data_IF_699343850764
#
_entry.id   IF_699343850764
#
_cell.length_a   1.000
_cell.length_b   1.000
_cell.length_c   1.000
_cell.angle_alpha   90.00
_cell.angle_beta   90.00
_cell.angle_gamma   90.00
#
_symmetry.space_group_name_H-M   'P 1'
#
loop_
_entity.id
_entity.type
_entity.pdbx_description
1 polymer ?
#
# COMPACT_ATOMS: atom_id res chain seq x y z
N UNK A 1 -31.81 52.69 -17.87
CA UNK A 1 -30.22 52.37 -17.71
C UNK A 1 -30.37 50.74 -17.17
N UNK A 2 -30.23 49.75 -17.56
CA UNK A 2 -30.58 48.31 -17.48
C UNK A 2 -29.12 47.49 -17.45
N UNK A 3 -29.04 47.57 -16.02
CA UNK A 3 -27.95 46.43 -16.07
C UNK A 3 -28.31 44.61 -15.73
N UNK A 4 -28.14 44.18 -16.57
CA UNK A 4 -27.92 42.50 -16.62
C UNK A 4 -26.63 42.07 -16.20
N UNK A 5 -26.90 41.56 -15.44
CA UNK A 5 -26.23 40.98 -14.60
C UNK A 5 -25.97 39.47 -15.15
N UNK A 6 -24.42 38.81 -16.11
CA UNK A 6 -24.46 37.47 -16.69
C UNK A 6 -23.60 36.58 -15.66
N UNK A 7 -23.99 35.91 -14.78
CA UNK A 7 -23.50 35.17 -13.78
C UNK A 7 -23.10 33.95 -14.93
N UNK A 8 -21.53 33.97 -14.89
CA UNK A 8 -20.59 33.26 -15.58
C UNK A 8 -20.48 31.48 -14.34
N UNK A 9 -21.61 30.54 -14.49
CA UNK A 9 -21.06 29.30 -13.85
C UNK A 9 -20.10 28.57 -14.36
N UNK A 10 -19.06 28.35 -14.07
CA UNK A 10 -17.88 27.57 -14.22
C UNK A 10 -18.64 25.70 -13.36
N UNK A 11 -18.68 25.20 -14.07
CA UNK A 11 -18.91 23.78 -13.69
C UNK A 11 -17.49 23.27 -13.82
N UNK A 12 -16.66 22.73 -12.90
CA UNK A 12 -15.26 21.71 -13.07
C UNK A 12 -15.92 20.75 -12.83
N UNK A 13 -15.82 20.38 -14.26
CA UNK A 13 -15.81 18.77 -13.88
C UNK A 13 -14.84 17.82 -13.76
N UNK A 14 -15.02 17.56 -12.63
CA UNK A 14 -14.00 17.07 -11.89
C UNK A 14 -13.79 15.12 -13.03
N UNK A 15 -13.08 15.23 -13.86
CA UNK A 15 -12.69 13.76 -14.84
C UNK A 15 -12.12 13.36 -13.63
N UNK A 16 -12.73 12.16 -13.04
CA UNK A 16 -12.14 11.07 -12.08
C UNK A 16 -10.97 10.47 -13.40
N UNK A 17 -9.58 10.97 -13.22
CA UNK A 17 -8.54 10.02 -13.70
C UNK A 17 -7.97 8.76 -13.22
N UNK A 18 -9.22 7.96 -13.00
CA UNK A 18 -9.49 6.30 -12.62
C UNK A 18 -7.62 6.59 -13.56
N UNK A 19 -6.95 5.92 -12.73
CA UNK A 19 -5.51 4.94 -13.03
C UNK A 19 -5.68 3.76 -13.65
N UNK A 20 -5.01 3.81 -14.57
CA UNK A 20 -5.48 2.88 -15.64
C UNK A 20 -4.67 1.07 -14.71
N UNK A 21 -5.72 0.74 -13.85
CA UNK A 21 -5.29 -0.34 -13.32
C UNK A 21 -5.07 -1.41 -14.21
N UNK A 22 -3.56 -2.10 -14.17
CA UNK A 22 -2.84 -3.52 -14.57
C UNK A 22 -2.65 -4.22 -14.32
N UNK A 23 -3.18 -5.23 -14.41
CA UNK A 23 -3.46 -7.04 -13.55
C UNK A 23 -2.59 -7.80 -14.60
N UNK A 24 -1.66 -7.99 -14.22
CA UNK A 24 -0.59 -8.83 -14.95
C UNK A 24 -0.31 -10.52 -14.81
N UNK A 25 -0.66 -10.84 -15.77
CA UNK A 25 -0.41 -12.44 -15.49
C UNK A 25 0.32 -13.00 -16.56
N UNK A 26 0.52 -14.43 -16.69
CA UNK A 26 1.00 -15.68 -18.03
C UNK A 26 0.46 -16.29 -17.90
N UNK A 27 -0.36 -16.35 -19.40
CA UNK A 27 -0.89 -17.48 -19.84
C UNK A 27 -0.80 -18.77 -19.85
N UNK A 28 -1.55 -19.79 -20.07
CA UNK A 28 -1.32 -20.96 -20.62
C UNK A 28 -0.28 -21.24 -21.88
N UNK A 29 0.01 -20.33 -22.83
CA UNK A 29 0.61 -19.99 -24.01
C UNK A 29 2.15 -19.78 -23.10
N UNK A 30 2.48 -18.82 -22.14
CA UNK A 30 3.47 -18.33 -21.74
C UNK A 30 3.44 -17.10 -22.37
N UNK A 31 2.39 -16.15 -22.90
CA UNK A 31 2.12 -15.29 -23.34
C UNK A 31 2.09 -14.36 -22.20
N UNK A 32 2.88 -12.94 -21.66
CA UNK A 32 3.02 -12.43 -20.98
C UNK A 32 1.50 -10.75 -21.39
N UNK A 33 0.67 -11.20 -20.47
CA UNK A 33 -0.55 -10.53 -20.86
C UNK A 33 -1.07 -9.46 -19.37
N UNK A 34 -1.83 -8.38 -19.63
CA UNK A 34 -2.77 -7.76 -18.52
C UNK A 34 -3.48 -7.40 -18.82
N UNK A 35 -4.68 -7.13 -17.55
CA UNK A 35 -6.09 -7.00 -18.11
C UNK A 35 -6.04 -5.30 -18.01
N UNK A 36 -6.69 -4.38 -18.76
CA UNK A 36 -7.03 -3.14 -18.64
C UNK A 36 -8.16 -2.41 -19.32
N UNK A 37 -8.49 -1.63 -18.72
CA UNK A 37 -9.95 -0.93 -19.34
C UNK A 37 -11.27 -2.20 -20.08
N UNK A 38 -11.35 -3.10 -19.05
CA UNK A 38 -12.44 -3.97 -19.48
C UNK A 38 -12.23 -5.30 -20.55
N UNK A 39 -10.86 -5.15 -20.98
CA UNK A 39 -10.13 -5.94 -22.79
C UNK A 39 -8.37 -6.68 -21.47
N UNK A 40 -8.46 -8.27 -21.87
CA UNK A 40 -7.48 -8.92 -21.86
C UNK A 40 -6.21 -8.23 -23.10
N UNK A 41 -5.34 -7.29 -22.84
CA UNK A 41 -4.02 -7.20 -23.48
C UNK A 41 -2.74 -7.68 -23.27
N UNK A 42 -2.45 -8.14 -24.91
CA UNK A 42 -1.01 -9.16 -24.81
C UNK A 42 0.22 -7.83 -24.52
N UNK A 43 0.93 -7.85 -23.49
CA UNK A 43 2.07 -7.31 -23.39
C UNK A 43 3.64 -7.91 -24.18
N UNK A 44 3.76 -9.10 -24.14
CA UNK A 44 4.94 -10.01 -24.43
C UNK A 44 4.32 -10.82 -25.51
N UNK A 45 5.20 -11.43 -26.38
CA UNK A 45 4.43 -13.05 -27.55
C UNK A 45 5.91 -13.81 -26.69
N UNK A 46 6.95 -13.38 -26.27
CA UNK A 46 7.48 -14.30 -25.23
C UNK A 46 7.59 -14.73 -23.92
N UNK A 47 7.74 -15.37 -23.29
CA UNK A 47 7.99 -15.95 -21.76
C UNK A 47 8.37 -14.99 -21.30
N UNK A 48 8.11 -13.80 -20.17
CA UNK A 48 9.14 -13.15 -19.38
C UNK A 48 9.53 -14.06 -18.31
N UNK A 49 10.94 -13.03 -18.07
CA UNK A 49 11.55 -14.67 -16.79
C UNK A 49 11.22 -14.37 -15.79
N UNK A 50 10.96 -13.22 -15.46
CA UNK A 50 9.96 -12.49 -14.07
C UNK A 50 9.21 -10.91 -14.33
N UNK A 51 8.30 -11.08 -13.30
CA UNK A 51 7.78 -8.96 -12.89
C UNK A 51 7.60 -9.16 -11.24
N UNK A 52 7.07 -7.86 -11.40
CA UNK A 52 6.37 -7.53 -10.15
C UNK A 52 5.85 -6.60 -10.60
N UNK A 53 4.39 -6.17 -9.35
CA UNK A 53 3.68 -5.93 -9.86
C UNK A 53 2.76 -4.84 -8.80
N UNK A 54 2.93 -3.27 -9.04
CA UNK A 54 1.90 -2.27 -8.21
C UNK A 54 0.49 -2.61 -8.88
N UNK A 55 -0.43 -1.26 -8.39
CA UNK A 55 -1.48 -1.22 -8.77
C UNK A 55 -1.67 -1.05 -10.26
N UNK A 56 -1.27 0.20 -10.69
CA UNK A 56 -0.89 1.10 -12.01
C UNK A 56 0.45 0.62 -13.19
N UNK A 57 1.12 -0.41 -11.77
CA UNK A 57 2.73 0.04 -13.32
C UNK A 57 2.96 -2.23 -12.65
N UNK A 58 3.51 -2.23 -14.09
CA UNK A 58 4.59 -3.63 -13.80
C UNK A 58 5.57 -3.62 -14.31
N UNK A 59 6.84 -3.94 -13.66
CA UNK A 59 8.13 -3.97 -14.04
C UNK A 59 8.61 -5.61 -14.15
N UNK A 60 9.55 -5.41 -15.31
CA UNK A 60 9.53 -7.05 -15.60
C UNK A 60 10.65 -7.15 -16.54
N UNK A 61 11.52 -8.02 -16.70
CA UNK A 61 12.37 -8.86 -17.18
C UNK A 61 12.13 -9.27 -18.64
N UNK A 62 12.40 -9.10 -19.88
CA UNK A 62 12.16 -9.77 -21.02
C UNK A 62 12.78 -11.07 -21.17
N UNK A 63 12.24 -11.77 -22.33
CA UNK A 63 13.09 -12.60 -22.90
C UNK A 63 14.35 -12.75 -22.87
N UNK A 64 15.13 -11.17 -23.48
CA UNK A 64 16.44 -11.10 -23.67
C UNK A 64 17.37 -10.83 -22.29
N UNK A 65 16.34 -10.33 -21.20
CA UNK A 65 17.13 -10.18 -20.17
C UNK A 65 16.72 -8.54 -20.14
N UNK A 66 16.32 -7.36 -20.68
CA UNK A 66 16.01 -5.77 -20.28
C UNK A 66 15.06 -6.29 -19.73
N UNK A 67 14.93 -5.28 -18.45
CA UNK A 67 14.17 -4.58 -17.34
C UNK A 67 13.06 -3.88 -18.01
N UNK A 68 12.37 -3.70 -18.30
CA UNK A 68 10.84 -2.97 -19.22
C UNK A 68 10.15 -2.57 -17.90
N UNK A 69 8.92 -1.62 -18.08
CA UNK A 69 8.26 -0.96 -17.31
C UNK A 69 6.56 -0.87 -18.22
N UNK A 70 5.90 -1.00 -17.71
CA UNK A 70 4.39 -1.05 -18.53
C UNK A 70 3.15 -0.19 -17.52
N UNK A 71 2.60 0.36 -18.06
CA UNK A 71 1.65 1.31 -16.83
C UNK A 71 0.19 1.32 -17.44
N UNK A 72 -0.30 0.40 -18.50
CA UNK A 72 -1.10 0.20 -19.17
C UNK A 72 -0.97 1.21 -21.17
N UNK A 73 0.05 1.62 -21.04
CA UNK A 73 0.73 2.47 -22.15
C UNK A 73 1.44 1.44 -23.27
N UNK A 74 2.61 1.67 -23.34
CA UNK A 74 3.12 0.61 -24.68
C UNK A 74 4.39 0.54 -23.98
N UNK A 75 5.19 -0.53 -23.97
CA UNK A 75 6.71 -0.83 -22.85
C UNK A 75 7.96 -0.49 -22.96
N UNK A 76 7.93 0.64 -21.91
CA UNK A 76 9.27 1.40 -21.96
C UNK A 76 10.30 0.18 -22.10
N UNK A 77 11.47 0.51 -22.54
CA UNK A 77 13.00 -0.33 -22.08
C UNK A 77 13.78 0.77 -21.16
N UNK A 78 14.21 0.44 -19.84
CA UNK A 78 14.09 0.92 -18.66
C UNK A 78 15.64 0.45 -18.60
N UNK A 79 16.19 -0.64 -18.29
CA UNK A 79 17.67 -0.67 -18.33
C UNK A 79 18.12 -2.30 -19.51
N UNK A 80 19.58 -2.52 -20.61
CA UNK A 80 19.40 -3.48 -20.85
C UNK A 80 20.46 -4.81 -20.34
N UNK A 81 20.80 -4.13 -19.00
CA UNK A 81 21.75 -4.45 -17.94
C UNK A 81 20.65 -5.32 -16.82
N UNK A 82 21.52 -6.12 -16.54
CA UNK A 82 20.47 -6.91 -15.59
C UNK A 82 20.74 -6.32 -14.07
N UNK A 83 19.82 -5.59 -13.47
CA UNK A 83 19.51 -4.52 -11.97
C UNK A 83 18.58 -5.06 -11.04
N UNK A 84 19.13 -4.63 -9.86
CA UNK A 84 17.69 -5.15 -9.51
C UNK A 84 17.20 -4.12 -9.02
N UNK A 85 15.48 -4.49 -9.15
CA UNK A 85 14.46 -3.38 -9.32
C UNK A 85 13.39 -3.72 -7.84
N UNK A 86 12.19 -3.44 -7.74
CA UNK A 86 11.30 -3.14 -6.87
C UNK A 86 10.70 -1.90 -7.41
N UNK A 87 8.56 -1.97 -7.09
CA UNK A 87 8.06 -1.81 -7.73
C UNK A 87 6.83 -1.77 -6.11
N UNK A 88 6.36 -0.27 -6.17
CA UNK A 88 4.99 -0.23 -5.52
C UNK A 88 3.56 -0.12 -6.15
N UNK A 89 2.96 0.34 -5.82
CA UNK A 89 1.63 1.10 -6.48
C UNK A 89 1.69 1.62 -7.40
N UNK A 90 2.32 2.28 -7.81
CA UNK A 90 2.31 3.45 -9.30
C UNK A 90 4.44 4.06 -9.25
N UNK A 91 5.12 3.41 -8.05
CA UNK A 91 6.59 3.70 -8.06
C UNK A 91 7.30 2.70 -8.58
N UNK A 92 8.45 2.81 -9.54
CA UNK A 92 9.55 1.70 -9.74
C UNK A 92 10.60 2.34 -9.68
N UNK A 93 11.79 1.59 -9.30
CA UNK A 93 12.99 1.85 -8.34
C UNK A 93 13.76 0.62 -9.33
N UNK A 94 15.06 1.57 -9.97
CA UNK A 94 16.17 0.43 -10.10
C UNK A 94 17.27 0.84 -9.41
N UNK A 95 18.63 -0.41 -9.32
CA UNK A 95 19.94 -0.02 -8.98
C UNK A 95 20.77 -0.21 -9.33
N UNK A 96 21.37 0.67 -9.98
CA UNK A 96 22.56 0.31 -10.80
C UNK A 96 24.08 0.44 -10.24
N UNK A 97 24.91 -0.07 -9.49
CA UNK A 97 25.74 0.08 -8.65
C UNK A 97 25.35 1.04 -7.42
N UNK A 98 25.74 2.31 -7.50
CA UNK A 98 25.48 2.88 -6.54
C UNK A 98 24.29 3.86 -6.68
N UNK A 99 24.00 3.82 -8.13
CA UNK A 99 22.97 5.24 -8.77
C UNK A 99 21.82 3.90 -8.38
N UNK A 100 20.90 5.29 -7.86
CA UNK A 100 19.50 4.64 -7.56
C UNK A 100 18.67 5.87 -8.22
N UNK A 101 17.96 4.86 -9.15
CA UNK A 101 16.66 5.50 -10.24
C UNK A 101 15.59 4.84 -9.98
N UNK A 102 14.68 6.08 -10.79
CA UNK A 102 12.95 6.12 -10.54
C UNK A 102 12.39 5.86 -12.02
N UNK A 103 11.47 5.10 -11.50
CA UNK A 103 10.17 6.02 -12.71
C UNK A 103 8.96 6.02 -12.38
N UNK A 104 8.10 6.99 -12.45
CA UNK A 104 7.21 7.48 -11.63
C UNK A 104 5.80 8.79 -12.66
N UNK A 105 5.35 7.65 -13.18
CA UNK A 105 4.18 8.18 -14.23
C UNK A 105 4.62 8.75 -15.77
N UNK A 106 5.59 7.84 -15.92
CA UNK A 106 6.18 7.85 -17.48
C UNK A 106 7.61 8.70 -17.08
N UNK A 107 7.89 9.49 -16.05
CA UNK A 107 8.88 9.95 -15.63
C UNK A 107 9.81 9.58 -14.91
N UNK A 108 10.83 9.05 -15.95
CA UNK A 108 12.34 8.18 -15.36
C UNK A 108 13.21 9.41 -14.58
N UNK A 109 13.99 9.47 -13.62
CA UNK A 109 15.08 10.18 -12.79
C UNK A 109 15.96 9.73 -12.44
N UNK A 110 17.24 10.13 -12.22
CA UNK A 110 18.33 9.69 -11.04
C UNK A 110 18.13 10.58 -9.89
N UNK A 111 17.82 9.36 -8.22
CA UNK A 111 17.45 9.79 -7.23
C UNK A 111 18.63 10.63 -6.41
N UNK A 112 19.89 9.67 -6.52
CA UNK A 112 21.07 9.60 -6.16
C UNK A 112 22.41 8.69 -7.02
N UNK A 113 23.61 9.24 -7.06
CA UNK A 113 24.31 8.76 -7.75
C UNK A 113 25.30 8.00 -6.53
N UNK A 114 24.93 7.96 -4.93
CA UNK A 114 25.88 7.54 -4.20
C UNK A 114 24.81 6.72 -3.33
N UNK A 115 23.58 6.22 -3.78
CA UNK A 115 22.81 5.13 -2.78
C UNK A 115 23.10 3.81 -2.32
N UNK A 116 23.24 3.97 -0.85
CA UNK A 116 23.59 2.48 -0.25
C UNK A 116 22.26 1.69 0.42
N UNK A 117 21.51 2.60 0.81
CA UNK A 117 20.41 1.85 1.25
C UNK A 117 19.17 2.62 0.66
N UNK A 118 17.98 2.11 0.52
CA UNK A 118 16.88 2.66 0.15
C UNK A 118 15.74 1.61 0.58
N UNK A 119 14.60 2.81 1.30
CA UNK A 119 12.92 1.79 1.13
C UNK A 119 12.49 2.17 -0.03
N UNK A 120 11.24 1.35 -0.63
CA UNK A 120 10.24 1.54 -1.40
C UNK A 120 8.84 0.92 -0.45
N UNK A 121 8.02 2.53 -0.32
CA UNK A 121 6.67 2.24 -0.18
C UNK A 121 5.64 2.60 -1.28
N UNK A 122 4.30 2.79 -0.97
CA UNK A 122 3.68 3.23 -2.65
C UNK A 122 3.72 4.61 -3.00
N UNK A 123 3.86 6.04 -2.03
CA UNK A 123 3.85 7.00 -3.04
C UNK A 123 5.44 7.74 -2.14
N UNK A 124 6.10 6.89 -1.55
CA UNK A 124 7.85 7.74 -1.09
C UNK A 124 8.57 6.24 -1.38
N UNK A 125 9.85 6.86 -1.87
CA UNK A 125 10.95 6.34 -1.54
C UNK A 125 12.27 7.17 -0.46
N UNK A 126 12.58 6.58 0.32
CA UNK A 126 13.58 6.91 1.41
C UNK A 126 14.84 5.89 0.86
N UNK A 127 15.91 7.21 0.67
CA UNK A 127 17.23 6.99 0.66
C UNK A 127 18.07 7.68 1.25
N UNK A 128 19.30 6.77 1.27
CA UNK A 128 20.51 7.45 1.72
C UNK A 128 21.34 8.04 0.70
N UNK A 129 21.98 9.26 0.81
CA UNK A 129 23.51 9.58 -0.47
C UNK A 129 24.93 9.70 0.69
N UNK A 130 25.40 8.53 0.56
CA UNK A 130 26.34 8.27 1.72
C UNK A 130 27.71 9.53 0.32
N UNK A 131 27.57 10.46 -0.14
CA UNK A 131 28.44 11.81 -0.84
C UNK A 131 28.17 12.51 0.48
N UNK A 132 26.99 12.96 1.02
CA UNK A 132 26.55 13.60 1.84
C UNK A 132 26.15 13.10 2.87
N UNK A 133 26.11 11.98 3.09
CA UNK A 133 25.98 11.21 4.77
C UNK A 133 24.41 11.77 4.93
N UNK A 134 23.47 12.31 4.13
CA UNK A 134 22.33 11.96 4.61
C UNK A 134 21.21 11.18 4.30
N UNK A 135 19.93 11.19 5.08
CA UNK A 135 18.90 10.52 4.20
C UNK A 135 17.62 11.61 3.58
N UNK A 136 17.25 11.43 2.30
CA UNK A 136 16.08 12.22 2.17
C UNK A 136 15.13 11.11 1.37
N UNK A 137 13.71 11.49 1.23
CA UNK A 137 12.79 11.19 0.69
C UNK A 137 12.27 11.84 -0.80
N UNK A 138 12.00 10.92 -1.44
CA UNK A 138 11.52 11.25 -2.59
C UNK A 138 9.89 11.40 -2.58
N UNK A 139 8.97 12.23 -2.64
CA UNK A 139 7.50 12.39 -2.94
C UNK A 139 7.19 13.80 -3.65
N UNK A 140 6.12 13.46 -4.37
CA UNK A 140 5.14 14.00 -5.49
C UNK A 140 6.03 15.08 -6.15
N UNK A 141 7.07 13.95 -7.13
CA UNK A 141 7.83 14.55 -7.94
C UNK A 141 9.64 15.30 -7.39
N UNK A 142 9.35 15.98 -6.37
CA UNK A 142 10.45 16.49 -5.04
C UNK A 142 11.24 15.17 -4.07
N UNK A 143 12.45 16.27 -3.43
CA UNK A 143 13.29 15.57 -2.94
C UNK A 143 13.60 16.68 -1.87
N UNK A 144 13.27 15.85 -0.33
CA UNK A 144 13.55 16.30 0.65
C UNK A 144 14.18 15.87 1.65
N UNK A 145 14.93 16.39 2.06
CA UNK A 145 16.26 16.29 2.97
C UNK A 145 15.25 15.92 4.48
N UNK A 146 15.75 14.46 5.14
CA UNK A 146 15.32 14.11 6.14
C UNK A 146 16.03 15.12 7.26
N UNK A 147 17.41 14.58 7.17
CA UNK A 147 18.58 14.82 8.18
C UNK A 147 19.81 14.64 7.22
N UNK A 148 21.24 15.04 8.22
CA UNK A 148 22.38 14.93 7.64
C UNK A 148 22.74 14.13 9.05
N UNK A 149 23.94 13.40 8.76
CA UNK A 149 24.71 12.44 9.93
C UNK A 149 26.11 12.98 10.09
N UNK A 150 26.21 13.39 11.07
CA UNK A 150 27.90 13.22 11.13
C UNK A 150 28.42 12.28 10.95
N UNK A 151 28.12 10.86 11.70
CA UNK A 151 28.54 9.84 11.52
C UNK A 151 27.72 8.67 10.63
N UNK A 152 27.80 7.65 11.04
CA UNK A 152 26.50 6.72 10.46
C UNK A 152 25.39 6.89 10.45
N UNK A 153 25.20 6.99 9.05
CA UNK A 153 23.51 7.24 8.36
C UNK A 153 23.08 5.93 8.77
N UNK A 154 21.63 6.29 9.25
CA UNK A 154 20.67 5.09 9.47
C UNK A 154 18.98 5.01 8.66
N UNK A 155 18.88 4.12 8.55
CA UNK A 155 17.69 4.06 7.57
C UNK A 155 16.84 4.67 8.35
N UNK A 156 15.09 5.24 8.58
CA UNK A 156 14.34 5.37 9.46
C UNK A 156 13.29 3.60 9.46
N UNK A 157 13.44 4.38 11.14
CA UNK A 157 12.74 2.67 11.21
C UNK A 157 11.36 2.37 10.91
N UNK A 158 10.71 3.04 10.53
CA UNK A 158 9.19 3.20 10.29
C UNK A 158 8.88 4.00 9.11
N UNK A 159 8.25 3.58 7.93
CA UNK A 159 8.05 4.06 6.40
C UNK A 159 7.07 3.28 6.78
N UNK A 160 6.14 4.30 6.70
CA UNK A 160 4.30 3.80 5.61
C UNK A 160 4.20 4.27 4.23
N UNK A 161 2.94 4.20 3.74
CA UNK A 161 2.52 4.42 2.34
C UNK A 161 2.91 5.56 2.15
N UNK A 162 3.19 6.81 2.81
CA UNK A 162 3.36 8.32 2.22
C UNK A 162 3.69 8.74 3.56
N UNK A 163 4.00 8.65 4.57
CA UNK A 163 4.39 8.57 5.52
C UNK A 163 5.89 8.28 6.50
N UNK A 164 6.52 9.22 7.19
CA UNK A 164 7.75 8.72 7.80
C UNK A 164 8.20 9.19 8.76
N UNK A 165 8.76 8.07 9.99
CA UNK A 165 8.81 8.59 11.11
C UNK A 165 9.93 8.51 10.99
N UNK A 166 11.14 9.26 11.76
CA UNK A 166 12.43 9.60 11.73
C UNK A 166 13.00 10.18 12.73
N UNK A 167 14.60 9.70 12.82
CA UNK A 167 14.72 10.54 13.93
C UNK A 167 16.55 11.19 13.78
N UNK A 168 15.91 12.30 14.10
CA UNK A 168 17.61 12.88 13.64
C UNK A 168 18.60 13.21 14.76
N UNK A 169 20.16 13.64 14.39
CA UNK A 169 21.15 13.93 15.02
C UNK A 169 20.39 14.16 16.82
N UNK A 170 19.62 15.15 16.67
CA UNK A 170 19.55 15.38 18.07
C UNK A 170 18.53 14.91 19.38
N UNK A 171 18.37 13.27 18.68
CA UNK A 171 17.19 12.29 19.00
C UNK A 171 15.87 13.14 19.24
N UNK A 172 15.88 14.08 17.90
CA UNK A 172 14.58 14.35 18.40
C UNK A 172 13.68 13.96 16.99
N UNK A 173 12.63 13.27 17.46
CA UNK A 173 11.50 12.35 16.83
C UNK A 173 10.64 13.33 15.68
N UNK A 174 10.61 13.06 14.50
CA UNK A 174 10.32 13.45 13.50
C UNK A 174 8.97 12.94 12.89
N UNK A 175 8.45 13.35 11.90
CA UNK A 175 7.38 12.28 10.90
C UNK A 175 7.27 13.69 9.63
N UNK A 176 7.57 13.02 8.62
CA UNK A 176 7.68 13.79 7.45
C UNK A 176 6.28 13.18 6.86
N UNK A 177 5.89 14.33 6.52
CA UNK A 177 4.14 14.00 5.45
C UNK A 177 3.76 15.12 4.55
N UNK A 178 3.71 14.40 3.63
CA UNK A 178 3.04 15.81 2.71
C UNK A 178 3.85 16.69 2.33
N UNK A 179 5.23 16.56 1.99
CA UNK A 179 6.07 17.71 1.71
C UNK A 179 6.33 18.15 3.05
N UNK A 180 6.14 17.87 4.08
CA UNK A 180 6.32 18.64 5.75
C UNK A 180 7.25 17.67 6.45
N UNK A 181 7.77 18.35 7.70
CA UNK A 181 8.10 17.26 8.54
C UNK A 181 7.09 18.78 10.06
N UNK A 182 7.39 17.53 10.40
CA UNK A 182 6.45 17.67 11.53
C UNK A 182 7.49 17.40 13.33
N UNK A 183 7.49 17.78 14.04
CA UNK A 183 7.96 17.46 15.08
C UNK A 183 7.45 17.33 16.44
N UNK A 184 8.06 16.07 16.79
CA UNK A 184 7.04 15.27 17.54
C UNK A 184 7.83 15.61 18.97
N UNK A 185 8.74 15.71 19.26
CA UNK A 185 9.54 15.60 20.67
C UNK A 185 10.62 15.66 20.88
N UNK A 186 12.23 15.42 21.69
CA UNK A 186 13.10 14.73 22.27
C UNK A 186 12.84 13.77 22.99
N UNK A 187 13.18 12.01 22.78
CA UNK A 187 13.06 11.12 23.89
C UNK A 187 14.24 10.20 23.57
N UNK A 188 14.89 9.67 24.64
CA UNK A 188 16.12 9.31 24.86
C UNK A 188 15.83 7.62 24.22
N UNK A 189 14.83 7.23 24.21
CA UNK A 189 14.25 5.55 23.62
C UNK A 189 13.57 6.05 22.28
N UNK A 190 13.50 5.02 21.88
CA UNK A 190 13.02 4.66 20.72
C UNK A 190 11.60 4.95 20.77
N UNK A 191 10.84 4.94 19.93
CA UNK A 191 9.13 4.91 19.59
C UNK A 191 9.29 3.58 18.75
N UNK A 192 7.76 3.24 19.45
CA UNK A 192 7.49 1.85 18.63
C UNK A 192 6.64 3.01 17.95
N UNK A 193 6.86 2.45 16.44
CA UNK A 193 5.35 3.72 15.60
C UNK A 193 4.57 2.38 14.64
N UNK A 194 3.47 2.51 14.34
CA UNK A 194 2.86 1.76 13.61
C UNK A 194 2.55 2.92 12.50
N UNK A 195 2.69 2.81 11.27
CA UNK A 195 2.73 3.72 9.80
C UNK A 195 1.74 3.14 8.57
N UNK A 196 0.54 3.36 8.47
CA UNK A 196 -0.22 3.83 6.77
C UNK A 196 0.17 4.58 6.60
N UNK A 197 -1.04 4.78 5.40
CA UNK A 197 -1.10 5.69 4.38
C UNK A 197 -1.97 7.05 5.32
N UNK A 198 -1.72 8.59 5.57
CA UNK A 198 -1.71 9.44 6.42
C UNK A 198 -2.27 9.59 7.73
N UNK A 199 -1.55 8.47 8.10
CA UNK A 199 -1.40 7.95 9.70
C UNK A 199 -0.64 7.35 10.20
N UNK A 200 -0.28 7.99 11.66
CA UNK A 200 0.99 7.37 12.27
C UNK A 200 -0.13 6.96 13.85
N UNK A 201 0.29 5.70 14.27
CA UNK A 201 0.15 5.53 15.42
C UNK A 201 1.46 5.44 16.34
N UNK A 202 1.15 5.30 17.65
CA UNK A 202 2.12 5.28 19.02
C UNK A 202 1.58 5.81 20.37
N UNK A 203 2.46 4.67 21.09
CA UNK A 203 2.40 5.20 22.64
C UNK A 203 3.39 6.37 23.09
N UNK A 204 2.75 7.43 23.44
CA UNK A 204 3.20 8.37 23.69
C UNK A 204 4.05 7.93 25.28
N UNK A 205 5.41 8.37 25.24
CA UNK A 205 6.26 7.86 26.28
C UNK A 205 6.01 9.11 27.61
N UNK A 206 5.57 10.03 27.30
CA UNK A 206 5.83 11.74 28.09
C UNK A 206 4.46 11.21 28.85
N UNK A 207 3.19 11.33 28.15
CA UNK A 207 2.01 11.23 28.82
C UNK A 207 1.81 9.86 29.41
N UNK A 208 1.84 8.59 28.43
CA UNK A 208 2.10 7.60 28.96
C UNK A 208 0.15 7.27 28.13
N UNK A 209 0.09 8.27 27.12
CA UNK A 209 -1.32 7.59 26.27
C UNK A 209 -0.75 6.97 25.22
N UNK A 210 -2.00 6.79 24.56
CA UNK A 210 -2.01 6.68 22.90
C UNK A 210 -2.45 7.13 21.80
N UNK A 211 -1.44 7.80 21.21
CA UNK A 211 -1.48 8.92 19.69
C UNK A 211 -0.99 8.61 18.91
N UNK A 212 -1.85 9.59 18.13
CA UNK A 212 -2.02 9.70 16.42
C UNK A 212 -1.35 10.49 15.95
N UNK A 213 -0.87 10.46 14.85
CA UNK A 213 -0.62 11.64 14.26
C UNK A 213 -1.44 11.64 12.93
N UNK A 214 -2.02 12.44 13.08
CA UNK A 214 -3.58 12.59 11.93
C UNK A 214 -3.19 14.09 11.17
N UNK A 215 -3.61 14.09 9.60
CA UNK A 215 -3.60 15.74 9.19
C UNK A 215 -2.90 16.72 9.66
N UNK A 216 -1.33 16.33 9.88
CA UNK A 216 -0.42 17.11 10.77
C UNK A 216 -0.31 17.32 12.02
N UNK A 217 -1.12 16.86 12.64
CA UNK A 217 -1.41 17.05 14.34
C UNK A 217 -1.14 16.19 15.05
N UNK A 218 -0.80 16.18 16.14
CA UNK A 218 -0.67 14.67 17.30
C UNK A 218 -1.75 14.57 17.92
N UNK A 219 -2.38 13.69 18.29
CA UNK A 219 -4.13 13.67 19.17
C UNK A 219 -3.46 12.32 19.95
N UNK A 220 -3.90 12.46 21.09
CA UNK A 220 -3.56 12.09 21.81
C UNK A 220 -5.48 10.84 21.98
N UNK A 221 -5.66 9.28 21.46
CA UNK A 221 -6.64 8.89 21.40
C UNK A 221 -7.44 8.61 22.43
N UNK A 222 -6.66 7.50 23.38
CA UNK A 222 -6.42 6.96 24.71
C UNK A 222 -5.83 7.23 25.92
N UNK A 223 -6.13 7.98 27.16
CA UNK A 223 -5.51 8.03 28.09
C UNK A 223 -4.52 7.07 28.79
N UNK A 224 -4.03 5.47 28.13
CA UNK A 224 -3.35 4.75 28.34
C UNK A 224 -2.78 4.49 27.22
N UNK A 225 -1.94 3.72 27.29
CA UNK A 225 -1.14 3.09 26.30
C UNK A 225 -1.70 1.66 25.85
N UNK A 226 -1.75 1.24 24.96
CA UNK A 226 -2.14 0.15 23.63
C UNK A 226 -1.23 -0.77 24.03
N UNK A 227 -1.35 -2.02 23.99
CA UNK A 227 -0.08 -3.33 24.15
C UNK A 227 0.01 -3.59 22.27
N UNK A 228 -1.50 -3.53 21.52
CA UNK A 228 -1.51 -3.91 20.04
C UNK A 228 -2.35 -2.78 19.72
N UNK A 229 -1.81 -2.24 18.40
CA UNK A 229 -2.30 -1.78 17.32
C UNK A 229 -1.32 -1.37 16.03
N UNK A 230 -2.29 -1.25 14.90
CA UNK A 230 -1.59 -1.29 13.52
C UNK A 230 -2.48 0.20 12.85
N UNK A 231 -1.83 0.73 11.67
CA UNK A 231 -2.26 1.83 11.18
C UNK A 231 -2.79 1.03 9.58
N UNK A 232 -3.70 1.86 9.04
CA UNK A 232 -4.47 1.32 8.02
C UNK A 232 -3.79 2.58 6.85
N UNK A 233 -4.96 2.73 5.81
CA UNK A 233 -5.18 4.09 4.91
C UNK A 233 -6.63 5.16 5.87
N UNK A 234 -5.40 5.97 6.87
CA UNK A 234 -6.21 7.07 7.26
C UNK A 234 -7.13 6.91 8.38
N UNK A 235 -7.03 5.26 9.30
CA UNK A 235 -7.30 4.65 10.21
C UNK A 235 -6.50 3.92 11.17
N UNK A 236 -6.63 3.73 11.86
CA UNK A 236 -6.00 2.87 13.04
C UNK A 236 -6.80 1.69 14.34
N UNK A 237 -6.33 0.59 13.92
CA UNK A 237 -6.65 -0.79 14.85
C UNK A 237 -6.13 -0.57 16.33
N UNK A 238 -6.37 -0.93 16.87
CA UNK A 238 -5.92 -1.36 18.78
C UNK A 238 -6.76 -2.12 18.99
N UNK A 239 -5.95 -2.56 20.40
CA UNK A 239 -7.05 -3.26 21.35
C UNK A 239 -7.09 -2.39 22.72
N UNK A 240 -7.91 -1.78 23.39
CA UNK A 240 -7.75 -1.16 24.35
C UNK A 240 -7.79 -1.98 25.53
N UNK A 241 -7.55 -1.10 26.91
CA UNK A 241 -7.09 -1.73 27.87
C UNK A 241 -8.75 -2.68 28.63
N UNK A 242 -9.95 -2.77 27.85
CA UNK A 242 -10.72 -3.61 28.22
C UNK A 242 -10.19 -5.01 27.16
N UNK A 243 -9.33 -5.31 26.29
CA UNK A 243 -9.38 -6.09 25.40
C UNK A 243 -10.22 -5.90 24.64
N UNK A 244 -11.10 -4.97 23.81
CA UNK A 244 -12.08 -4.73 22.80
C UNK A 244 -11.44 -4.44 21.87
N UNK A 245 -11.52 -4.56 20.15
CA UNK A 245 -11.16 -4.09 19.54
C UNK A 245 -12.00 -3.06 18.71
N UNK A 246 -10.96 -1.95 18.83
CA UNK A 246 -11.19 -0.65 18.78
C UNK A 246 -10.62 -0.12 17.59
N UNK A 247 -11.36 0.85 16.37
CA UNK A 247 -10.88 1.36 15.32
C UNK A 247 -10.82 3.31 15.24
N UNK A 248 -10.17 4.00 15.37
CA UNK A 248 -10.07 5.25 14.69
C UNK A 248 -10.43 5.60 13.52
N UNK A 249 -10.72 6.44 13.38
CA UNK A 249 -10.81 6.68 11.87
C UNK A 249 -11.56 8.18 12.08
N UNK A 250 -11.08 9.61 11.34
CA UNK A 250 -11.63 10.74 10.96
C UNK A 250 -12.09 11.53 11.89
N UNK A 251 -11.20 11.20 13.05
CA UNK A 251 -11.82 11.68 14.35
C UNK A 251 -12.59 11.21 15.47
N UNK A 252 -13.43 10.09 15.27
CA UNK A 252 -14.13 9.24 15.77
C UNK A 252 -13.35 7.96 16.35
N UNK A 253 -13.75 7.09 16.96
CA UNK A 253 -13.22 6.00 17.87
C UNK A 253 -14.71 5.12 17.57
N UNK A 254 -14.75 4.16 17.08
CA UNK A 254 -15.56 2.74 17.10
C UNK A 254 -15.29 1.40 17.74
N UNK A 255 -16.17 0.61 18.22
CA UNK A 255 -15.61 -0.61 18.62
C UNK A 255 -16.32 -1.34 17.56
N UNK A 256 -15.04 -2.08 16.99
CA UNK A 256 -14.89 -3.69 16.26
C UNK A 256 -15.50 -4.60 16.57
N UNK A 257 -15.29 -5.15 17.87
CA UNK A 257 -16.19 -6.39 18.49
C UNK A 257 -15.15 -5.93 20.22
N UNK A 258 -16.24 -6.72 21.31
CA UNK A 258 -16.11 -6.87 22.46
C UNK A 258 -15.79 -8.07 23.26
N UNK A 259 -15.33 -8.94 22.54
CA UNK A 259 -15.01 -10.19 22.41
C UNK A 259 -13.32 -10.59 22.85
N UNK A 260 -12.53 -10.05 22.70
CA UNK A 260 -11.43 -9.88 21.91
C UNK A 260 -10.74 -10.49 20.78
N UNK A 261 -9.82 -9.92 20.06
CA UNK A 261 -9.46 -10.90 18.68
C UNK A 261 -8.38 -11.49 19.04
N UNK A 262 -8.49 -12.77 18.63
CA UNK A 262 -7.19 -13.94 18.73
C UNK A 262 -6.30 -13.78 18.02
N UNK A 263 -6.49 -13.14 16.33
CA UNK A 263 -5.58 -12.25 15.83
C UNK A 263 -6.70 -11.40 15.32
N UNK A 264 -5.57 -10.29 14.87
CA UNK A 264 -6.17 -9.32 13.41
C UNK A 264 -4.82 -8.80 12.50
N UNK A 265 -5.59 -8.29 11.53
CA UNK A 265 -3.88 -8.04 10.54
C UNK A 265 -4.79 -6.52 10.04
N UNK A 266 -4.69 -5.67 9.53
CA UNK A 266 -4.63 -4.39 8.90
C UNK A 266 -3.64 -4.35 7.78
N UNK A 267 -4.36 -4.22 7.25
CA UNK A 267 -3.91 -3.49 5.34
C UNK A 267 -4.77 -2.89 4.62
N UNK A 268 -3.90 -1.72 4.22
CA UNK A 268 -4.93 -0.59 3.66
C UNK A 268 -6.13 -0.20 4.12
N UNK A 269 -7.03 -0.20 3.38
CA UNK A 269 -8.53 -0.11 3.77
C UNK A 269 -9.49 -1.08 4.73
N UNK A 270 -9.00 -2.35 5.19
CA UNK A 270 -9.34 -3.41 5.36
C UNK A 270 -8.51 -4.03 6.73
N UNK A 271 -9.37 -4.72 7.25
CA UNK A 271 -8.93 -5.40 8.52
C UNK A 271 -9.51 -6.68 8.27
N UNK A 272 -8.86 -7.73 9.18
CA UNK A 272 -9.13 -9.29 9.18
C UNK A 272 -9.23 -9.38 10.29
N UNK A 273 -9.81 -9.80 11.35
CA UNK A 273 -9.67 -10.79 12.94
C UNK A 273 -10.51 -11.88 13.21
N UNK A 274 -10.34 -12.34 13.90
CA UNK A 274 -10.89 -13.70 14.48
C UNK A 274 -11.21 -13.48 15.71
N UNK A 275 -12.62 -13.79 16.16
CA UNK A 275 -13.36 -13.82 17.74
C UNK A 275 -13.93 -14.97 17.95
N UNK A 276 -13.76 -15.56 18.75
CA UNK A 276 -14.71 -17.37 19.51
C UNK A 276 -14.77 -18.21 17.80
N UNK A 277 -13.37 -18.33 17.10
CA UNK A 277 -13.41 -19.13 16.39
C UNK A 277 -14.36 -18.94 15.09
N UNK A 278 -14.68 -17.76 14.87
CA UNK A 278 -15.20 -17.19 13.53
C UNK A 278 -14.25 -15.66 13.11
N UNK A 279 -14.22 -15.79 11.74
CA UNK A 279 -13.56 -14.45 11.23
C UNK A 279 -14.27 -13.61 10.42
N UNK A 280 -14.03 -12.12 10.84
CA UNK A 280 -14.60 -11.20 10.19
C UNK A 280 -13.80 -10.17 9.69
N UNK A 281 -14.56 -9.47 8.85
CA UNK A 281 -13.54 -8.10 8.24
C UNK A 281 -14.34 -7.29 8.51
N UNK A 282 -13.56 -5.84 8.09
CA UNK A 282 -14.29 -4.21 8.13
C UNK A 282 -13.62 -3.98 6.83
N UNK A 283 -14.27 -3.40 6.20
CA UNK A 283 -14.53 -2.93 4.80
C UNK A 283 -15.52 -2.01 4.38
N UNK A 284 -14.95 -1.78 3.48
CA UNK A 284 -15.92 -0.03 3.41
C UNK A 284 -17.28 0.68 4.74
N UNK A 285 -16.27 0.44 5.71
CA UNK A 285 -16.96 0.97 7.11
C UNK A 285 -18.37 0.44 7.75
N UNK A 286 -18.07 -1.11 7.57
CA UNK A 286 -18.84 -2.23 7.40
C UNK A 286 -18.37 -3.30 8.26
N UNK A 287 -18.73 -4.05 9.05
CA UNK A 287 -18.34 -5.22 9.89
C UNK A 287 -19.37 -6.39 9.22
N UNK A 288 -18.37 -7.04 8.69
CA UNK A 288 -18.91 -8.39 7.37
C UNK A 288 -18.43 -9.84 8.20
N UNK A 289 -19.29 -10.47 8.70
CA UNK A 289 -18.78 -11.87 9.10
C UNK A 289 -18.72 -12.62 7.66
N UNK A 290 -17.25 -13.12 7.48
CA UNK A 290 -16.44 -13.62 6.90
C UNK A 290 -16.95 -15.18 6.23
N UNK A 291 -16.64 -15.37 8.00
CA UNK A 291 -16.73 -17.39 7.92
C UNK A 291 -16.94 -17.89 8.81
N UNK A 292 -17.73 -18.77 9.22
CA UNK A 292 -17.67 -19.29 10.56
C UNK A 292 -17.03 -20.21 10.91
N UNK A 293 -15.59 -19.82 10.90
CA UNK A 293 -14.43 -21.08 10.73
C UNK A 293 -12.96 -19.85 10.86
N UNK A 294 -11.91 -20.03 11.49
CA UNK A 294 -10.95 -19.22 11.33
C UNK A 294 -9.59 -19.82 10.09
N UNK A 295 -10.38 -18.58 9.46
CA UNK A 295 -9.67 -18.25 8.03
C UNK A 295 -7.82 -18.37 8.02
N UNK A 296 -7.26 -19.33 7.50
CA UNK A 296 -5.61 -19.15 7.30
C UNK A 296 -5.22 -18.47 6.24
N UNK A 297 -5.85 -19.34 5.24
CA UNK A 297 -5.63 -18.55 3.83
C UNK A 297 -5.82 -17.52 3.01
N UNK A 298 -5.54 -16.33 3.39
CA UNK A 298 -6.20 -15.67 3.08
C UNK A 298 -5.25 -14.15 2.37
N UNK A 299 -5.61 -13.28 1.56
CA UNK A 299 -5.22 -11.78 1.04
C UNK A 299 -5.51 -10.73 1.21
N UNK A 300 -4.98 -9.73 1.64
CA UNK A 300 -5.74 -8.60 1.89
C UNK A 300 -4.73 -7.19 1.01
N UNK A 301 -5.24 -6.71 0.24
CA UNK A 301 -5.03 -5.56 -0.80
C UNK A 301 -6.42 -4.36 -1.22
N UNK A 302 -5.95 -3.08 -0.72
CA UNK A 302 -6.75 -1.98 -1.12
C UNK A 302 -8.02 -1.92 0.22
N UNK A 303 -9.41 -2.79 -1.22
CA UNK A 303 -10.53 -2.54 -0.26
C UNK A 303 -10.86 -4.32 -0.33
N UNK A 304 -10.31 -4.68 -0.85
CA UNK A 304 -10.19 -6.18 -0.58
C UNK A 304 -9.86 -7.64 0.03
N UNK A 305 -10.82 -8.46 0.48
CA UNK A 305 -10.24 -9.28 1.39
C UNK A 305 -10.97 -10.46 0.79
N UNK A 306 -9.95 -11.51 0.25
CA UNK A 306 -9.76 -12.57 -0.48
C UNK A 306 -9.17 -13.84 0.33
N UNK A 307 -10.44 -14.65 0.20
CA UNK A 307 -9.66 -15.64 1.22
C UNK A 307 -10.43 -17.33 0.93
N UNK A 308 -9.77 -18.83 1.39
CA UNK A 308 -10.11 -19.52 1.48
C UNK A 308 -11.52 -19.95 2.30
N UNK A 309 -12.40 -20.94 1.28
CA UNK A 309 -13.63 -21.05 1.95
C UNK A 309 -13.50 -22.30 2.34
N UNK A 310 -14.78 -22.70 3.13
CA UNK A 310 -15.13 -23.82 3.65
C UNK A 310 -14.90 -25.27 2.65
N UNK A 311 -15.22 -24.87 1.74
CA UNK A 311 -15.42 -25.91 0.22
C UNK A 311 -14.43 -26.24 -0.36
N UNK A 312 -13.27 -25.19 0.03
CA UNK A 312 -11.79 -25.11 -0.83
C UNK A 312 -11.84 -24.53 -1.84
N UNK A 313 -12.70 -23.57 -1.92
CA UNK A 313 -13.07 -22.74 -3.53
C UNK A 313 -12.28 -21.44 -2.72
N UNK A 314 -12.54 -20.04 -3.14
CA UNK A 314 -12.54 -18.76 -3.13
C UNK A 314 -13.92 -17.59 -2.86
N UNK A 315 -14.01 -17.34 -1.90
CA UNK A 315 -14.85 -16.19 -1.31
C UNK A 315 -13.41 -15.05 -1.21
N UNK A 316 -14.49 -13.49 -1.38
CA UNK A 316 -13.82 -12.25 -1.47
C UNK A 316 -14.75 -11.52 -1.06
N UNK A 317 -14.36 -10.45 -0.14
CA UNK A 317 -15.49 -8.75 -0.12
C UNK A 317 -14.78 -8.16 -1.42
N UNK A 318 -15.75 -7.54 -2.33
CA UNK A 318 -15.65 -6.73 -3.31
C UNK A 318 -16.56 -5.52 -3.17
N UNK A 319 -16.10 -4.53 -3.23
CA UNK A 319 -17.10 -3.67 -2.80
C UNK A 319 -17.68 -3.73 -1.52
N UNK A 320 -17.75 -4.05 -0.80
CA UNK A 320 -17.91 -4.00 0.45
C UNK A 320 -18.81 -4.94 0.78
N UNK A 321 -18.90 -6.56 -0.64
CA UNK A 321 -19.95 -7.33 -0.67
C UNK A 321 -19.34 -8.67 -0.13
N UNK A 322 -19.35 -9.49 0.02
CA UNK A 322 -18.85 -11.03 0.41
C UNK A 322 -19.92 -11.72 -1.10
N UNK A 323 -18.86 -12.55 -1.72
CA UNK A 323 -19.21 -13.17 -2.75
C UNK A 323 -18.18 -14.37 -3.00
N UNK A 324 -18.99 -15.92 -3.08
CA UNK A 324 -17.90 -16.49 -3.74
C UNK A 324 -17.66 -16.51 -4.86
N UNK A 325 -16.39 -16.50 -5.36
CA UNK A 325 -16.11 -15.94 -6.78
C UNK A 325 -15.88 -17.68 -7.02
N UNK A 326 -15.71 -19.05 -6.21
CA UNK A 326 -15.52 -20.02 -6.79
C UNK A 326 -15.74 -20.78 -6.00
N UNK A 327 -16.37 -22.22 -6.07
CA UNK A 327 -16.20 -23.73 -5.37
C UNK A 327 -15.35 -24.61 -5.41
N UNK A 328 -14.64 -24.67 -6.85
CA UNK A 328 -13.23 -25.35 -7.07
C UNK A 328 -12.31 -24.95 -6.41
N UNK A 329 -11.78 -26.82 -6.10
CA UNK A 329 -10.91 -26.99 -5.04
C UNK A 329 -9.18 -26.34 -5.74
N UNK A 330 -8.60 -26.44 -5.15
CA UNK A 330 -7.14 -25.94 -5.29
C UNK A 330 -6.64 -24.92 -6.65
N UNK A 331 -7.57 -23.75 -6.35
CA UNK A 331 -7.86 -22.55 -7.40
C UNK A 331 -6.93 -21.40 -6.35
N UNK A 332 -5.64 -21.07 -7.15
CA UNK A 332 -5.09 -20.09 -6.36
C UNK A 332 -5.25 -18.52 -6.99
N UNK A 333 -5.52 -17.63 -5.71
CA UNK A 333 -5.21 -16.53 -5.80
C UNK A 333 -4.61 -15.45 -5.61
N UNK A 334 -4.44 -13.97 -6.10
CA UNK A 334 -4.04 -12.84 -5.86
C UNK A 334 -4.78 -11.77 -5.94
N UNK A 335 -3.71 -10.37 -5.55
CA UNK A 335 -5.21 -9.40 -5.54
C UNK A 335 -3.94 -8.17 -6.35
N UNK A 336 -4.80 -7.86 -7.14
CA UNK A 336 -4.11 -6.46 -8.06
C UNK A 336 -4.94 -5.29 -7.82
N UNK A 337 -4.35 -3.75 -7.51
CA UNK A 337 -5.71 -3.02 -6.66
C UNK A 337 -6.45 -3.82 -6.17
N UNK A 338 -8.24 -3.45 -6.34
CA UNK A 338 -9.17 -3.99 -6.04
C UNK A 338 -9.46 -4.99 -6.98
N UNK A 339 -8.51 -5.71 -7.42
CA UNK A 339 -9.40 -6.94 -8.43
C UNK A 339 -8.46 -8.16 -7.62
N UNK A 340 -9.54 -9.39 -7.87
CA UNK A 340 -9.10 -11.13 -7.51
C UNK A 340 -8.62 -11.98 -8.68
N UNK A 341 -7.67 -11.98 -8.73
CA UNK A 341 -7.05 -13.29 -9.89
C UNK A 341 -7.37 -14.46 -9.55
N UNK A 342 -8.28 -15.07 -9.83
CA UNK A 342 -8.16 -16.59 -9.95
C UNK A 342 -7.14 -17.39 -11.01
N UNK A 343 -6.43 -18.02 -10.62
CA UNK A 343 -6.10 -19.56 -11.38
C UNK A 343 -6.08 -20.68 -11.31
N UNK A 344 -7.03 -21.69 -12.28
CA UNK A 344 -7.48 -22.70 -12.12
C UNK A 344 -6.02 -23.46 -12.31
N UNK A 345 -6.66 -25.41 -12.04
CA UNK A 345 -5.26 -26.03 -12.42
C UNK A 345 -5.12 -26.01 -13.93
N UNK A 346 -5.39 -25.84 -14.59
CA UNK A 346 -5.57 -25.78 -16.43
C UNK A 346 -4.81 -24.08 -16.68
N UNK A 347 -4.18 -23.48 -15.96
CA UNK A 347 -4.04 -22.31 -16.07
C UNK A 347 -4.94 -21.33 -16.59
N UNK A 348 -6.42 -21.74 -16.85
CA UNK A 348 -7.30 -20.70 -17.09
C UNK A 348 -7.55 -19.87 -15.94
N UNK A 349 -7.54 -18.51 -16.17
CA UNK A 349 -7.59 -17.29 -15.31
C UNK A 349 -9.43 -16.42 -15.89
N UNK A 350 -9.71 -16.35 -14.33
CA UNK A 350 -10.62 -15.41 -14.09
C UNK A 350 -10.28 -14.63 -13.31
N UNK A 351 -10.96 -13.05 -13.79
CA UNK A 351 -10.99 -11.91 -13.41
C UNK A 351 -11.91 -11.49 -12.56
N UNK A 352 -12.05 -10.82 -11.24
CA UNK A 352 -12.92 -10.36 -10.92
C UNK A 352 -12.82 -8.85 -10.17
N UNK A 353 -13.25 -7.83 -10.96
CA UNK A 353 -13.21 -6.13 -10.33
C UNK A 353 -13.84 -5.40 -10.60
N UNK A 354 -14.63 -4.34 -9.83
CA UNK A 354 -15.76 -3.92 -10.12
C UNK A 354 -17.11 -4.60 -9.88
N UNK A 355 -17.29 -5.65 -9.44
CA UNK A 355 -18.65 -6.55 -9.04
C UNK A 355 -18.33 -7.32 -10.49
N UNK A 356 -18.06 -7.11 -11.45
CA UNK A 356 -17.71 -7.92 -12.81
C UNK A 356 -16.75 -9.02 -12.97
N UNK A 357 -17.12 -9.76 -13.86
CA UNK A 357 -16.25 -11.00 -13.71
C UNK A 357 -15.78 -11.12 -15.57
N UNK A 358 -14.43 -11.43 -15.48
CA UNK A 358 -13.62 -11.56 -17.17
C UNK A 358 -12.84 -12.87 -17.10
N UNK A 359 -12.89 -13.63 -17.96
CA UNK A 359 -12.13 -14.99 -18.61
C UNK A 359 -11.56 -14.82 -19.37
N UNK A 360 -10.10 -15.24 -19.56
CA UNK A 360 -8.83 -15.21 -20.57
C UNK A 360 -9.17 -16.50 -21.32
#
# INVERSE_FOLDING_TARGET
MRYILSLFLFVTVSSHVSAQKVVPFIDFSGFFKSFQDGFFRQIEFQRVREFKTGDDVVAYIDFRGNLRVFDGSQPEDISNVQVEYEVSDHLMIWKIGPTLNMWDDGEMRTLTYFADQYILRDSIIVFNDTRFNSVHVYYDGDIYELYKSSGTVAMPEVVGENIVAFRDNGNFNKVFWNGQIYELDVWHNKYSFSAGTDILAFNDPVNGTFAIFEDGQFLDVEDFRMNSYKAGRGFVVYENVNNDLMIYKDGATKKLTNFGADFYDVVDDVVIWTENGFTYGYANGQKIELAKFEVNNYKLKNNVIAFTNIMGGVDAVIDGKLKTLTTLQNVEFTIHGNAVLLESFNSTFTLYINGREYRD
#
